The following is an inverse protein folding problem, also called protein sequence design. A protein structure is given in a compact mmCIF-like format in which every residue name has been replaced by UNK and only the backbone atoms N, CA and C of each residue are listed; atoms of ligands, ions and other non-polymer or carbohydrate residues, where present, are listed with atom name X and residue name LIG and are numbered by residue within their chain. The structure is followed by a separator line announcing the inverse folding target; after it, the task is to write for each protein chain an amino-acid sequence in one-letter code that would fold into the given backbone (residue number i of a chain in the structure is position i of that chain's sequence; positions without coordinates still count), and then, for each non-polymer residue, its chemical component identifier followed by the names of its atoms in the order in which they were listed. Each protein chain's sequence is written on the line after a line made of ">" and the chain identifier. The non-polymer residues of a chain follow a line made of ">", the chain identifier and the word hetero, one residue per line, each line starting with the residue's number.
data_IF_569131046034
#
_entry.id   IF_569131046034
#
_cell.length_a   1.000
_cell.length_b   1.000
_cell.length_c   1.000
_cell.angle_alpha   90.00
_cell.angle_beta   90.00
_cell.angle_gamma   90.00
#
_symmetry.space_group_name_H-M   'P 1'
#
loop_
_entity.id
_entity.type
_entity.pdbx_description
1 polymer ?
#
# COMPACT_ATOMS: atom_id res chain seq x y z
N UNK A 1 -33.55 -22.29 0.92
CA UNK A 1 -32.48 -21.96 0.36
C UNK A 1 -32.34 -20.75 -0.02
N UNK A 2 -32.56 -19.32 0.50
CA UNK A 2 -32.85 -17.62 0.11
C UNK A 2 -31.22 -17.70 -0.16
N UNK A 3 -31.44 -17.26 -1.88
CA UNK A 3 -30.10 -16.56 -2.14
C UNK A 3 -30.45 -15.24 -1.94
N UNK A 4 -29.08 -14.94 -0.56
CA UNK A 4 -29.24 -13.28 -0.40
C UNK A 4 -28.54 -12.24 -1.33
N UNK A 5 -29.77 -11.28 -1.67
CA UNK A 5 -29.62 -10.75 -2.78
C UNK A 5 -28.40 -9.65 -2.63
N UNK A 6 -27.45 -9.75 -4.22
CA UNK A 6 -26.39 -8.64 -3.70
C UNK A 6 -26.81 -7.21 -3.82
N UNK A 7 -26.96 -6.52 -2.90
CA UNK A 7 -26.69 -5.01 -2.47
C UNK A 7 -26.01 -4.60 -3.90
N UNK A 8 -26.56 -4.57 -4.81
CA UNK A 8 -25.32 -2.94 -5.92
C UNK A 8 -25.23 -2.29 -5.11
N UNK A 9 -23.81 -1.95 -4.93
CA UNK A 9 -23.41 -0.70 -4.34
C UNK A 9 -23.38 -0.01 -5.50
N UNK A 10 -24.12 0.69 -6.20
CA UNK A 10 -24.18 2.17 -6.88
C UNK A 10 -23.59 2.90 -6.21
N UNK A 11 -22.77 3.04 -6.89
CA UNK A 11 -21.65 4.52 -6.56
C UNK A 11 -22.67 5.65 -7.22
N UNK A 12 -23.72 6.69 -6.21
CA UNK A 12 -24.62 7.21 -6.61
C UNK A 12 -23.44 8.53 -7.12
N UNK A 13 -24.04 8.99 -8.11
CA UNK A 13 -23.56 10.43 -9.10
C UNK A 13 -22.92 11.15 -7.92
N UNK A 14 -21.82 11.71 -7.77
CA UNK A 14 -21.19 12.38 -6.79
C UNK A 14 -22.11 13.48 -7.06
N UNK A 15 -22.39 14.29 -6.44
CA UNK A 15 -22.83 15.83 -6.23
C UNK A 15 -21.84 16.44 -6.68
N UNK A 16 -21.78 17.34 -7.31
CA UNK A 16 -20.62 18.03 -7.81
C UNK A 16 -20.17 19.17 -6.28
N UNK A 17 -19.27 18.56 -5.60
CA UNK A 17 -18.72 19.09 -4.32
C UNK A 17 -18.79 20.62 -4.63
N UNK A 18 -19.08 21.25 -4.13
CA UNK A 18 -19.45 22.75 -3.37
C UNK A 18 -17.35 23.19 -3.68
N UNK A 19 -17.42 24.08 -4.50
CA UNK A 19 -15.87 24.26 -4.75
C UNK A 19 -15.31 24.52 -3.12
N UNK A 20 -14.35 23.36 -3.00
CA UNK A 20 -13.77 23.59 -1.15
C UNK A 20 -12.40 24.60 -2.03
N UNK A 21 -12.18 25.75 -0.89
CA UNK A 21 -11.12 26.76 -0.93
C UNK A 21 -10.15 25.58 -1.29
N UNK A 22 -9.12 26.02 -2.26
CA UNK A 22 -7.48 25.72 -2.09
C UNK A 22 -6.71 25.74 -0.91
N UNK A 23 -6.65 25.11 -0.27
CA UNK A 23 -5.38 24.87 0.66
C UNK A 23 -3.86 24.78 0.89
N UNK A 24 -3.49 25.71 -0.49
CA UNK A 24 -1.75 25.42 -0.53
C UNK A 24 -0.97 25.59 0.61
N UNK A 25 -1.24 26.83 1.13
CA UNK A 25 -1.03 27.22 2.23
C UNK A 25 -0.70 26.38 3.40
N UNK A 26 -1.82 25.75 4.32
CA UNK A 26 -2.25 25.16 4.60
C UNK A 26 -0.93 23.43 4.27
N UNK A 27 -1.39 23.07 3.18
CA UNK A 27 -0.33 21.88 2.89
C UNK A 27 0.95 22.44 3.45
N UNK A 28 1.91 23.34 2.40
CA UNK A 28 3.04 24.06 2.86
C UNK A 28 3.19 24.78 4.13
N UNK A 29 2.73 24.53 5.33
CA UNK A 29 2.70 25.46 6.98
C UNK A 29 2.66 23.61 7.23
N UNK A 30 2.00 22.55 6.79
CA UNK A 30 2.18 21.63 7.54
C UNK A 30 3.62 20.82 7.33
N UNK A 31 3.83 21.30 5.94
CA UNK A 31 5.94 20.33 5.48
C UNK A 31 6.06 21.36 5.66
N UNK A 32 6.75 22.24 6.25
CA UNK A 32 7.76 23.51 6.82
C UNK A 32 7.76 22.69 8.46
N UNK A 33 6.57 22.86 8.88
CA UNK A 33 6.61 22.12 10.32
C UNK A 33 6.97 20.72 10.72
N UNK A 34 6.29 19.96 9.61
CA UNK A 34 7.22 18.54 9.67
C UNK A 34 8.97 18.29 9.26
N UNK A 35 9.52 19.33 8.73
CA UNK A 35 10.89 19.51 8.17
C UNK A 35 11.88 19.67 9.26
N UNK A 36 11.28 20.91 9.96
CA UNK A 36 11.83 22.10 11.17
C UNK A 36 11.56 21.44 12.19
N UNK A 37 10.66 21.20 12.71
CA UNK A 37 10.71 19.89 14.01
C UNK A 37 11.26 18.70 14.04
N UNK A 38 12.25 18.35 12.28
CA UNK A 38 12.56 16.89 11.96
C UNK A 38 11.58 15.70 12.49
N UNK A 39 9.75 16.32 12.49
CA UNK A 39 9.12 15.03 12.74
C UNK A 39 9.24 13.66 12.61
N UNK A 40 9.73 12.98 13.36
CA UNK A 40 9.14 11.32 12.54
C UNK A 40 7.78 11.45 12.55
N UNK A 41 6.53 11.74 11.76
CA UNK A 41 5.42 11.23 11.90
C UNK A 41 5.03 9.99 12.25
N UNK A 42 4.22 9.47 12.91
CA UNK A 42 3.95 7.79 13.00
C UNK A 42 3.39 7.39 11.85
N UNK A 43 3.93 6.08 11.45
CA UNK A 43 3.91 5.65 9.99
C UNK A 43 2.20 5.53 9.49
N UNK A 44 1.33 5.11 10.53
CA UNK A 44 0.43 5.67 10.44
C UNK A 44 -0.49 7.33 9.94
N UNK A 45 0.18 8.13 10.01
CA UNK A 45 0.02 9.33 9.33
C UNK A 45 -0.27 9.42 8.07
N UNK A 46 -1.69 9.85 7.84
CA UNK A 46 -1.88 10.48 6.34
C UNK A 46 -2.77 11.95 6.85
N UNK A 47 -2.55 12.67 5.65
CA UNK A 47 -3.08 13.79 5.88
C UNK A 47 -3.40 14.12 4.42
N UNK A 48 -4.96 14.90 4.68
CA UNK A 48 -5.07 15.34 2.97
C UNK A 48 -5.55 16.66 3.12
N UNK A 49 -5.12 17.19 1.70
CA UNK A 49 -5.30 18.56 1.34
C UNK A 49 -6.40 19.15 0.30
N UNK A 50 -7.14 19.38 0.11
CA UNK A 50 -7.90 20.19 -1.39
C UNK A 50 -6.97 20.92 -1.65
N UNK A 51 -6.79 20.72 -3.11
CA UNK A 51 -5.73 21.37 -3.98
C UNK A 51 -6.14 21.67 -5.39
N UNK A 52 -6.05 22.88 -6.05
CA UNK A 52 -6.18 22.82 -7.23
C UNK A 52 -4.90 22.13 -8.49
N UNK A 53 -5.16 21.79 -9.36
CA UNK A 53 -4.13 21.04 -10.19
C UNK A 53 -3.13 22.11 -10.14
N UNK A 54 -3.07 23.75 -10.48
CA UNK A 54 -1.83 24.63 -10.43
C UNK A 54 -0.76 24.40 -8.70
N UNK A 55 -1.77 24.56 -7.50
CA UNK A 55 -1.35 24.41 -6.48
C UNK A 55 -0.56 23.32 -5.72
N UNK A 56 -0.91 21.87 -6.71
CA UNK A 56 -0.16 20.36 -6.67
C UNK A 56 0.85 20.87 -7.62
N UNK A 57 0.94 21.94 -8.66
CA UNK A 57 2.38 21.83 -9.15
C UNK A 57 3.48 22.64 -8.72
N UNK A 58 2.78 24.08 -7.92
CA UNK A 58 3.45 24.46 -6.45
C UNK A 58 4.34 23.82 -5.27
N UNK A 59 3.09 22.66 -4.78
CA UNK A 59 3.67 22.24 -4.05
C UNK A 59 4.91 21.19 -4.23
N UNK A 60 4.95 21.05 -5.79
CA UNK A 60 5.59 19.88 -6.04
C UNK A 60 6.95 19.99 -6.37
N UNK A 61 7.05 22.06 -6.07
CA UNK A 61 8.41 22.86 -6.76
C UNK A 61 9.01 23.01 -5.43
N UNK A 62 8.37 22.79 -3.96
CA UNK A 62 8.71 23.48 -2.77
C UNK A 62 9.62 22.36 -1.95
N UNK A 63 10.86 23.11 -1.59
CA UNK A 63 11.96 22.95 -1.33
C UNK A 63 11.77 21.57 0.06
N UNK A 64 10.74 21.95 0.91
CA UNK A 64 10.34 21.31 2.07
C UNK A 64 9.63 20.10 1.96
N UNK A 65 9.16 20.01 1.08
CA UNK A 65 8.23 18.65 0.14
C UNK A 65 9.13 18.18 -0.48
N UNK A 66 10.33 18.54 -1.39
CA UNK A 66 11.23 17.43 -1.88
C UNK A 66 12.36 17.28 -0.55
N UNK A 67 12.66 17.57 0.32
CA UNK A 67 12.31 17.20 1.66
C UNK A 67 12.07 15.86 2.46
N UNK A 68 11.04 16.36 2.52
CA UNK A 68 9.68 15.01 2.70
C UNK A 68 9.61 13.71 1.89
N UNK A 69 9.65 13.92 0.47
CA UNK A 69 9.87 12.93 -0.60
C UNK A 69 11.26 12.00 -0.24
N UNK A 70 12.13 12.72 0.24
CA UNK A 70 13.49 12.16 0.45
C UNK A 70 13.58 11.63 1.69
N UNK A 71 12.82 11.76 2.28
CA UNK A 71 12.67 11.12 3.85
C UNK A 71 11.57 9.89 3.78
N UNK A 72 10.78 9.83 2.15
CA UNK A 72 10.32 8.86 1.75
C UNK A 72 8.64 8.64 2.03
N UNK A 73 7.93 9.90 2.15
CA UNK A 73 6.85 10.28 2.44
C UNK A 73 6.51 10.17 0.95
N UNK A 74 5.22 9.57 0.73
CA UNK A 74 4.35 9.30 -0.49
C UNK A 74 3.61 10.80 -0.57
N UNK A 75 3.05 10.96 -2.03
CA UNK A 75 2.82 12.08 -2.28
C UNK A 75 1.25 11.69 -3.27
N UNK A 76 0.54 12.07 -3.35
CA UNK A 76 -0.38 11.40 -4.62
C UNK A 76 -1.90 13.15 -4.84
N UNK A 77 -2.23 13.00 -5.89
CA UNK A 77 -3.37 14.18 -6.34
C UNK A 77 -4.35 12.89 -7.08
N UNK A 78 -5.26 13.27 -6.66
CA UNK A 78 -6.48 12.83 -7.47
C UNK A 78 -7.26 14.10 -7.71
N UNK A 79 -7.17 14.66 -9.08
CA UNK A 79 -7.98 15.91 -9.83
C UNK A 79 -9.27 15.08 -9.61
N UNK A 80 -9.62 14.40 -9.66
CA UNK A 80 -11.30 14.37 -9.90
C UNK A 80 -11.79 14.62 -8.66
N UNK A 81 -11.15 14.63 -7.39
CA UNK A 81 -11.87 15.44 -6.11
C UNK A 81 -10.46 16.62 -5.58
N UNK A 82 -10.43 16.63 -6.60
CA UNK A 82 -8.45 18.00 -6.17
C UNK A 82 -8.59 17.64 -4.82
N UNK A 83 -8.13 16.45 -4.47
CA UNK A 83 -7.36 16.02 -3.16
C UNK A 83 -5.70 15.84 -3.55
N UNK A 84 -5.14 16.02 -2.66
CA UNK A 84 -3.65 15.72 -2.41
C UNK A 84 -3.52 14.61 -1.24
N UNK A 85 -2.93 13.78 -1.05
CA UNK A 85 -3.16 12.89 0.17
C UNK A 85 -1.19 12.34 -0.03
N UNK A 86 -0.64 12.95 1.60
CA UNK A 86 0.49 12.79 1.87
C UNK A 86 0.40 11.93 2.90
N UNK A 87 1.29 11.17 2.61
CA UNK A 87 1.09 9.08 3.22
C UNK A 87 2.54 9.36 4.36
N UNK A 88 2.89 9.25 5.46
CA UNK A 88 4.12 9.09 6.39
C UNK A 88 4.55 7.75 5.28
N UNK A 89 6.31 7.58 5.86
CA UNK A 89 6.70 6.21 5.10
C UNK A 89 6.31 5.33 5.24
N UNK A 90 6.04 4.40 4.57
CA UNK A 90 5.39 3.20 4.69
C UNK A 90 6.36 2.33 5.88
N UNK A 91 5.23 0.88 6.49
CA UNK A 91 5.90 0.05 7.37
C UNK A 91 6.66 -0.98 6.56
N UNK A 92 7.43 -1.95 7.10
CA UNK A 92 8.33 -2.71 6.52
C UNK A 92 7.17 -3.75 6.31
N UNK A 93 6.14 -4.42 6.67
CA UNK A 93 5.00 -5.14 6.75
C UNK A 93 4.50 -5.04 4.49
N UNK A 94 4.22 -3.52 4.71
CA UNK A 94 3.91 -3.41 3.50
C UNK A 94 4.93 -3.54 2.19
N UNK A 95 6.39 -2.88 2.65
CA UNK A 95 7.29 -3.64 1.96
C UNK A 95 7.58 -5.00 0.84
N UNK A 96 7.31 -5.70 2.89
CA UNK A 96 7.33 -7.18 2.53
C UNK A 96 6.38 -7.78 1.22
N UNK A 97 5.09 -7.40 1.29
CA UNK A 97 3.95 -7.69 0.57
C UNK A 97 4.24 -7.17 -1.08
N UNK A 98 4.50 -6.22 -1.00
CA UNK A 98 5.15 -5.25 -2.22
C UNK A 98 5.89 -6.13 -2.98
N UNK A 99 7.53 -6.42 -2.03
CA UNK A 99 8.65 -6.96 -2.45
C UNK A 99 7.67 -8.75 -3.15
N UNK A 100 7.12 -9.23 -2.31
CA UNK A 100 6.61 -10.35 -2.49
C UNK A 100 6.11 -10.41 -4.40
N UNK A 101 5.14 -9.09 -4.22
CA UNK A 101 4.05 -9.36 -5.73
C UNK A 101 4.87 -9.35 -6.54
N UNK A 102 5.98 -8.31 -6.74
CA UNK A 102 7.24 -8.14 -7.31
C UNK A 102 8.07 -8.91 -7.90
N UNK A 103 8.61 -9.37 -6.89
CA UNK A 103 9.15 -10.74 -7.07
C UNK A 103 8.44 -11.92 -8.22
N UNK A 104 7.34 -12.50 -7.57
CA UNK A 104 6.32 -13.42 -7.76
C UNK A 104 6.23 -13.00 -9.47
N UNK A 105 5.50 -11.28 -9.43
CA UNK A 105 5.44 -11.16 -11.08
C UNK A 105 6.56 -11.25 -11.89
N UNK A 106 7.99 -10.72 -12.23
CA UNK A 106 8.97 -11.04 -12.23
C UNK A 106 9.60 -12.31 -12.68
N UNK A 107 9.37 -13.39 -11.68
CA UNK A 107 9.78 -14.67 -11.99
C UNK A 107 8.53 -15.19 -12.70
N UNK A 108 7.59 -15.25 -12.29
CA UNK A 108 6.49 -15.50 -13.44
C UNK A 108 6.35 -15.10 -15.23
N UNK A 109 6.62 -13.55 -15.22
CA UNK A 109 6.86 -13.12 -16.49
C UNK A 109 7.86 -13.37 -17.21
N UNK A 110 9.18 -14.46 -16.22
CA UNK A 110 10.33 -14.78 -17.03
C UNK A 110 9.95 -16.47 -16.97
N UNK A 111 9.45 -16.79 -16.60
CA UNK A 111 9.38 -18.22 -17.12
C UNK A 111 8.12 -18.61 -18.51
N UNK A 112 7.53 -17.78 -18.02
CA UNK A 112 6.37 -17.62 -18.89
C UNK A 112 6.36 -17.02 -20.56
N UNK A 113 6.61 -16.09 -20.26
CA UNK A 113 7.37 -15.18 -21.12
C UNK A 113 8.56 -14.24 -21.34
N UNK A 114 9.76 -15.31 -21.30
CA UNK A 114 10.88 -14.44 -21.39
C UNK A 114 11.51 -13.47 -22.30
N UNK A 115 10.46 -13.69 -23.25
CA UNK A 115 10.36 -12.39 -24.59
C UNK A 115 10.33 -11.04 -24.03
N UNK A 116 9.57 -10.63 -23.10
CA UNK A 116 8.53 -9.73 -22.10
C UNK A 116 9.24 -9.10 -21.27
N UNK A 117 10.41 -10.35 -20.85
CA UNK A 117 10.88 -10.28 -19.16
C UNK A 117 11.96 -8.75 -18.80
N UNK A 118 12.41 -8.02 -19.72
CA UNK A 118 12.70 -6.42 -19.31
C UNK A 118 11.56 -5.60 -19.39
N UNK A 119 10.41 -5.59 -19.57
CA UNK A 119 9.49 -4.72 -19.33
C UNK A 119 8.63 -4.79 -18.07
N UNK A 120 9.00 -5.45 -17.00
CA UNK A 120 8.17 -4.94 -16.00
C UNK A 120 8.92 -4.60 -15.32
N UNK A 121 7.95 -3.21 -15.24
CA UNK A 121 8.29 -1.78 -14.36
C UNK A 121 7.69 -2.01 -13.06
N UNK A 122 8.31 -2.75 -11.82
CA UNK A 122 8.33 -2.69 -10.54
C UNK A 122 8.21 -0.99 -10.42
N UNK A 123 7.52 0.36 -9.82
CA UNK A 123 8.04 1.11 -9.64
C UNK A 123 8.66 1.86 -8.63
N UNK A 124 10.31 2.06 -8.60
CA UNK A 124 11.22 2.04 -7.47
C UNK A 124 11.40 3.65 -7.53
N UNK A 125 10.76 4.02 -6.50
CA UNK A 125 10.88 5.36 -6.01
C UNK A 125 10.30 6.55 -6.16
N UNK A 126 10.08 7.53 -7.11
CA UNK A 126 9.50 8.72 -7.59
C UNK A 126 8.66 8.11 -8.99
N UNK A 127 8.45 6.86 -9.18
CA UNK A 127 7.35 6.44 -10.89
C UNK A 127 6.08 6.76 -10.00
N UNK A 128 5.58 8.28 -10.54
CA UNK A 128 4.12 8.50 -10.91
C UNK A 128 3.80 8.17 -12.48
N UNK A 129 2.35 7.66 -12.01
CA UNK A 129 1.65 7.16 -13.19
C UNK A 129 1.08 8.51 -13.53
N UNK A 130 1.24 9.52 -14.40
CA UNK A 130 0.65 10.65 -15.03
C UNK A 130 -0.39 10.79 -16.13
N UNK A 131 -0.54 10.06 -16.81
CA UNK A 131 -1.28 9.38 -17.96
C UNK A 131 -2.82 8.98 -17.72
N UNK A 132 -3.22 9.84 -17.29
CA UNK A 132 -4.69 9.97 -16.52
C UNK A 132 -5.70 10.63 -17.71
N UNK A 133 -6.66 10.24 -17.69
CA UNK A 133 -7.78 10.54 -18.94
C UNK A 133 -9.10 11.12 -18.47
N UNK A 134 -10.21 11.92 -18.90
CA UNK A 134 -11.39 12.12 -18.49
C UNK A 134 -11.11 13.56 -17.41
N UNK A 135 -12.10 13.10 -16.49
CA UNK A 135 -12.38 14.04 -15.17
C UNK A 135 -10.69 13.46 -14.01
N UNK A 136 -9.92 12.44 -14.05
CA UNK A 136 -9.02 12.04 -13.65
C UNK A 136 -7.97 12.45 -14.37
N UNK A 137 -7.54 13.75 -15.57
CA UNK A 137 -6.69 14.34 -16.16
C UNK A 137 -6.04 15.14 -15.23
N UNK A 138 -4.53 15.22 -15.16
CA UNK A 138 -3.50 15.61 -14.14
C UNK A 138 -3.36 14.69 -12.64
N UNK A 139 -4.35 13.95 -12.55
CA UNK A 139 -4.47 13.01 -11.60
C UNK A 139 -2.79 12.19 -11.41
N UNK A 140 -2.10 12.27 -10.15
CA UNK A 140 -0.82 11.99 -10.19
C UNK A 140 -0.68 10.64 -9.05
N UNK A 141 -1.11 9.35 -9.33
CA UNK A 141 -0.47 8.67 -8.54
C UNK A 141 0.56 7.27 -8.45
N UNK A 142 1.45 7.45 -7.56
CA UNK A 142 2.39 6.16 -6.89
C UNK A 142 1.72 4.92 -6.80
N UNK A 143 1.68 3.84 -7.58
CA UNK A 143 1.02 2.94 -7.25
C UNK A 143 2.24 1.58 -6.51
N UNK A 144 1.51 0.74 -5.88
CA UNK A 144 2.30 0.01 -4.83
C UNK A 144 3.29 -1.00 -5.89
N UNK A 145 2.14 -1.67 -6.65
CA UNK A 145 2.82 -2.35 -7.75
C UNK A 145 2.19 -2.29 -9.25
N UNK A 146 2.75 -2.30 -10.27
CA UNK A 146 2.42 -1.63 -11.96
C UNK A 146 3.20 -2.94 -12.22
N UNK A 147 2.24 -3.55 -13.06
CA UNK A 147 2.36 -4.98 -13.85
C UNK A 147 1.99 -4.57 -15.35
N UNK A 148 3.08 -4.50 -15.94
CA UNK A 148 2.94 -3.84 -17.24
C UNK A 148 3.61 -5.15 -18.20
N UNK A 149 2.11 -5.56 -19.25
CA UNK A 149 2.17 -6.93 -20.11
C UNK A 149 1.80 -6.28 -21.26
N UNK A 150 3.00 -5.97 -21.98
CA UNK A 150 2.67 -5.44 -23.80
C UNK A 150 2.22 -6.39 -24.58
N UNK A 151 1.13 -6.33 -25.17
CA UNK A 151 0.51 -7.36 -26.31
C UNK A 151 1.43 -7.27 -27.86
N UNK A 152 2.23 -6.40 -27.73
CA UNK A 152 2.95 -6.12 -28.34
C UNK A 152 4.49 -5.77 -28.17
N UNK A 153 5.64 -5.64 -28.74
CA UNK A 153 6.71 -4.59 -28.60
C UNK A 153 6.48 -3.51 -28.60
N UNK A 154 6.55 -2.58 -27.56
CA UNK A 154 6.45 -0.76 -27.91
C UNK A 154 5.32 -0.78 -27.20
N UNK A 155 3.91 -1.21 -26.77
CA UNK A 155 2.70 -0.75 -26.92
C UNK A 155 2.48 -0.78 -25.21
N UNK A 156 2.49 0.80 -24.95
CA UNK A 156 2.38 0.59 -23.22
C UNK A 156 0.60 0.18 -23.18
N UNK A 157 0.24 -1.32 -22.69
CA UNK A 157 -0.67 -1.74 -22.19
C UNK A 157 -0.62 -1.84 -21.00
N UNK A 158 -0.55 -1.40 -20.15
CA UNK A 158 -0.68 -1.76 -17.93
C UNK A 158 -1.96 -2.55 -17.84
N UNK A 159 -1.97 -4.01 -17.21
CA UNK A 159 -2.56 -4.94 -17.28
C UNK A 159 -3.25 -4.60 -15.90
N UNK A 160 -2.10 -4.57 -14.33
CA UNK A 160 -2.48 -5.17 -13.57
C UNK A 160 -1.82 -3.83 -12.65
N UNK A 161 -2.74 -3.38 -11.56
CA UNK A 161 -2.56 -2.80 -10.78
C UNK A 161 -2.60 -3.19 -9.53
N UNK A 162 -1.57 -3.09 -8.40
CA UNK A 162 -1.67 -3.16 -7.20
C UNK A 162 -1.64 -2.32 -5.89
N UNK A 163 -2.28 -2.57 -4.69
CA UNK A 163 -2.30 -1.23 -4.12
C UNK A 163 -2.53 -2.11 -2.48
N UNK A 164 -1.50 -1.69 -1.68
CA UNK A 164 -1.31 -2.00 -0.45
C UNK A 164 -1.75 -1.38 0.83
N UNK A 165 -2.64 -1.29 1.72
CA UNK A 165 -3.06 -0.57 2.71
C UNK A 165 -2.80 -1.06 3.83
N UNK A 166 -2.08 -0.28 4.65
CA UNK A 166 -1.81 -1.05 5.88
C UNK A 166 -2.68 0.13 7.26
N UNK A 167 -2.93 0.94 6.86
CA UNK A 167 -3.51 2.25 8.22
C UNK A 167 -4.74 2.34 6.97
N UNK A 168 -4.61 2.76 6.02
CA UNK A 168 -6.11 3.38 5.36
C UNK A 168 -7.03 2.52 5.87
N UNK A 169 -8.47 3.30 5.65
CA UNK A 169 -9.51 2.42 5.91
C UNK A 169 -10.10 1.91 4.90
N UNK A 170 -10.47 0.84 4.52
CA UNK A 170 -11.03 0.18 3.35
C UNK A 170 -11.83 0.74 2.00
N UNK A 171 -11.83 1.22 2.59
CA UNK A 171 -13.04 2.26 1.74
C UNK A 171 -12.21 3.44 0.75
N UNK A 172 -11.50 3.97 1.34
CA UNK A 172 -10.26 4.92 1.02
C UNK A 172 -9.47 3.94 -0.15
N UNK A 173 -9.07 2.69 0.19
CA UNK A 173 -8.43 1.85 -0.73
C UNK A 173 -9.37 1.43 -2.14
N UNK A 174 -10.39 1.36 -1.64
CA UNK A 174 -11.57 0.84 -2.97
C UNK A 174 -11.49 2.27 -3.15
N UNK A 175 -11.63 3.13 -3.05
CA UNK A 175 -12.08 4.71 -3.57
C UNK A 175 -10.23 4.79 -4.82
N UNK A 176 -9.71 3.90 -5.34
CA UNK A 176 -8.38 3.79 -5.96
C UNK A 176 -8.75 3.55 -7.50
N UNK A 177 -10.01 2.58 -6.64
CA UNK A 177 -10.29 1.38 -8.56
C UNK A 177 -10.99 2.55 -9.36
N UNK A 178 -12.39 3.43 -9.29
CA UNK A 178 -12.66 3.85 -10.00
C UNK A 178 -11.31 4.88 -10.99
N UNK A 179 -10.72 5.38 -10.17
CA UNK A 179 -9.55 6.33 -10.71
C UNK A 179 -8.33 5.78 -11.72
N UNK A 180 -7.86 4.41 -11.25
CA UNK A 180 -7.17 3.41 -12.08
C UNK A 180 -8.05 3.12 -13.18
N UNK A 181 -9.40 2.07 -13.20
CA UNK A 181 -9.96 1.92 -14.14
C UNK A 181 -10.35 2.79 -14.97
N UNK A 182 -11.14 4.00 -14.33
CA UNK A 182 -12.10 5.10 -15.44
C UNK A 182 -11.11 6.01 -16.08
N UNK A 183 -10.00 6.69 -15.07
CA UNK A 183 -9.00 7.52 -15.21
C UNK A 183 -7.51 6.66 -16.48
N UNK A 184 -7.59 5.58 -16.78
CA UNK A 184 -6.75 4.47 -17.38
C UNK A 184 -7.06 3.82 -18.19
N UNK A 185 -7.16 3.68 -19.35
CA UNK A 185 -8.37 2.86 -20.06
C UNK A 185 -7.40 1.79 -20.01
N UNK A 186 -5.81 1.25 -20.06
CA UNK A 186 -5.29 0.34 -20.06
C UNK A 186 -5.32 -0.88 -18.97
N UNK A 187 -5.17 -0.22 -18.16
CA UNK A 187 -5.67 -0.77 -16.61
C UNK A 187 -6.78 -2.10 -17.12
N UNK A 188 -6.27 -3.12 -16.75
CA UNK A 188 -8.11 -4.13 -16.94
C UNK A 188 -7.79 -5.19 -15.27
N UNK A 189 -7.22 -4.86 -14.63
CA UNK A 189 -7.33 -5.31 -13.19
C UNK A 189 -6.61 -4.53 -12.01
N UNK A 190 -7.47 -4.49 -11.15
CA UNK A 190 -6.72 -3.53 -10.00
C UNK A 190 -6.99 -4.92 -8.46
N UNK A 191 -5.88 -4.94 -8.21
CA UNK A 191 -5.84 -5.80 -6.94
C UNK A 191 -5.33 -4.97 -5.57
N UNK A 192 -6.35 -4.74 -4.42
CA UNK A 192 -6.24 -4.34 -3.17
C UNK A 192 -6.02 -5.35 -1.95
N UNK A 193 -4.69 -5.33 -1.45
CA UNK A 193 -4.25 -5.95 -0.23
C UNK A 193 -4.58 -4.97 0.79
N UNK A 194 -5.24 -5.19 1.91
CA UNK A 194 -5.38 -4.58 3.40
C UNK A 194 -4.79 -5.56 4.46
N UNK A 195 -3.73 -5.09 4.71
CA UNK A 195 -3.13 -5.30 5.90
C UNK A 195 -3.88 -4.80 7.14
N UNK A 196 -4.55 -5.51 8.15
CA UNK A 196 -5.26 -5.77 9.23
C UNK A 196 -4.19 -5.99 10.37
N UNK A 197 -4.21 -5.10 11.55
CA UNK A 197 -3.68 -5.42 12.70
C UNK A 197 -4.54 -5.22 13.69
N UNK A 198 -4.92 -6.10 14.72
CA UNK A 198 -6.11 -6.47 15.38
C UNK A 198 -5.59 -6.80 17.36
N UNK A 199 -5.47 -6.13 18.43
CA UNK A 199 -5.77 -4.46 17.97
C UNK A 199 -4.18 -3.71 17.30
N UNK A 200 -4.50 -2.89 16.95
CA UNK A 200 -3.71 -1.76 16.06
C UNK A 200 -2.96 -0.98 17.24
N UNK A 201 -1.39 -1.37 16.87
CA UNK A 201 -0.41 -0.46 17.89
C UNK A 201 -0.17 0.17 16.98
N UNK A 202 -0.36 1.70 17.38
CA UNK A 202 0.47 2.93 17.10
C UNK A 202 1.57 3.35 17.83
N UNK A 203 2.46 3.82 16.61
CA UNK A 203 3.31 4.52 17.85
C UNK A 203 3.28 5.71 18.80
N UNK A 204 1.31 5.86 18.74
CA UNK A 204 1.74 7.30 19.52
C UNK A 204 1.35 6.78 20.91
N UNK A 205 0.75 5.46 20.89
CA UNK A 205 0.00 4.99 22.29
C UNK A 205 1.54 4.23 22.97
N UNK A 206 2.14 3.93 22.56
CA UNK A 206 3.32 3.71 23.01
C UNK A 206 3.70 4.83 24.18
N UNK A 207 3.78 5.95 23.94
CA UNK A 207 4.45 6.96 24.51
C UNK A 207 3.46 6.89 26.15
N UNK A 208 2.30 6.28 25.95
CA UNK A 208 1.99 6.15 27.56
C UNK A 208 1.95 5.07 28.38
N UNK A 209 3.22 3.87 27.96
CA UNK A 209 3.41 2.87 28.69
C UNK A 209 4.47 3.47 29.19
N UNK A 210 4.99 3.16 30.74
CA UNK A 210 5.84 3.30 31.27
C UNK A 210 7.60 2.53 30.23
N UNK A 211 8.05 3.45 29.64
CA UNK A 211 8.91 2.64 29.01
C UNK A 211 10.10 1.91 30.31
N UNK A 212 10.18 0.73 29.77
CA UNK A 212 11.06 -0.03 30.85
C UNK A 212 12.63 0.83 30.88
N UNK A 213 13.27 1.27 32.46
CA UNK A 213 13.76 2.32 32.29
C UNK A 213 14.83 1.69 31.98
N UNK A 214 15.67 0.68 31.52
CA UNK A 214 17.18 0.34 30.89
C UNK A 214 16.60 -0.48 30.33
N UNK A 215 16.55 -1.03 28.75
CA UNK A 215 16.65 -1.98 28.43
C UNK A 215 18.25 -2.28 27.85
N UNK A 216 18.71 -3.43 28.68
CA UNK A 216 19.95 -4.15 28.76
C UNK A 216 20.09 -4.68 27.64
N UNK A 217 20.57 -4.12 26.41
CA UNK A 217 21.08 -4.30 25.13
C UNK A 217 21.89 -5.56 25.49
N UNK A 218 22.79 -6.36 26.22
CA UNK A 218 23.89 -7.21 26.51
C UNK A 218 23.02 -8.67 26.16
N UNK A 219 23.39 -9.08 24.72
CA UNK A 219 23.19 -10.80 25.08
C UNK A 219 21.96 -11.14 25.21
N UNK A 220 21.18 -10.99 25.98
CA UNK A 220 19.90 -11.54 26.38
C UNK A 220 18.24 -11.17 26.26
N UNK A 221 18.51 -9.97 25.12
CA UNK A 221 18.01 -9.10 24.35
C UNK A 221 16.94 -10.16 23.67
N UNK A 222 17.50 -10.78 22.62
CA UNK A 222 16.82 -12.05 22.09
C UNK A 222 15.64 -12.64 22.55
N UNK A 223 15.82 -13.25 23.45
CA UNK A 223 15.21 -14.05 24.61
C UNK A 223 14.11 -13.94 25.06
N UNK A 224 13.84 -12.14 24.99
CA UNK A 224 12.18 -11.44 25.58
C UNK A 224 11.74 -11.32 24.34
N UNK A 225 12.55 -11.26 23.14
CA UNK A 225 11.49 -10.95 21.79
C UNK A 225 10.86 -12.67 21.63
N UNK A 226 9.43 -12.59 21.20
CA UNK A 226 8.79 -13.98 20.90
C UNK A 226 7.98 -13.32 20.01
N UNK A 227 7.70 -14.34 19.12
CA UNK A 227 6.75 -14.46 18.37
C UNK A 227 5.49 -15.20 18.18
N UNK A 228 4.13 -15.32 18.52
CA UNK A 228 3.02 -15.75 18.36
C UNK A 228 3.28 -16.41 16.78
N UNK A 229 3.28 -18.02 16.67
CA UNK A 229 2.91 -18.75 15.82
C UNK A 229 1.66 -18.76 15.01
N UNK A 230 0.88 -18.97 15.43
CA UNK A 230 -0.36 -18.74 14.98
C UNK A 230 -0.91 -17.55 14.62
N UNK A 231 -0.31 -16.22 15.61
CA UNK A 231 -1.36 -14.87 15.41
C UNK A 231 -0.66 -14.15 14.52
N UNK A 232 0.98 -14.25 14.22
CA UNK A 232 2.08 -13.51 13.91
C UNK A 232 2.33 -11.91 15.29
N UNK A 233 1.70 -12.30 16.18
CA UNK A 233 2.09 -11.09 17.32
C UNK A 233 3.59 -11.29 17.98
N UNK A 234 4.14 -10.20 18.07
CA UNK A 234 5.03 -9.93 18.60
C UNK A 234 4.98 -9.30 19.75
N UNK A 235 5.82 -9.73 20.76
CA UNK A 235 5.81 -9.99 22.07
C UNK A 235 7.48 -9.53 22.33
N UNK A 236 7.35 -8.45 23.43
CA UNK A 236 8.89 -8.01 24.16
C UNK A 236 8.69 -8.27 25.60
N UNK A 237 9.20 -9.03 26.59
CA UNK A 237 9.11 -9.60 28.04
C UNK A 237 7.14 -9.92 27.92
N UNK A 238 7.05 -8.95 28.83
CA UNK A 238 4.86 -8.94 28.83
C UNK A 238 4.32 -8.21 28.33
N UNK A 239 4.88 -7.70 26.95
CA UNK A 239 4.22 -6.24 26.11
C UNK A 239 3.92 -6.44 25.30
N UNK A 240 2.92 -6.85 24.92
CA UNK A 240 2.80 -6.80 23.21
C UNK A 240 2.94 -5.86 22.51
N UNK A 241 3.87 -6.24 21.16
CA UNK A 241 4.42 -5.14 20.13
C UNK A 241 3.67 -5.20 19.04
N UNK A 242 2.89 -6.10 18.88
CA UNK A 242 1.98 -6.01 17.79
C UNK A 242 0.57 -7.05 17.62
N UNK A 243 -0.48 -6.91 17.18
CA UNK A 243 -1.63 -7.45 17.29
C UNK A 243 -1.90 -8.60 16.44
N UNK A 244 -2.45 -9.29 16.31
CA UNK A 244 -3.12 -10.50 15.41
C UNK A 244 -3.09 -9.74 13.68
N UNK A 245 -2.44 -10.39 12.46
CA UNK A 245 -2.32 -10.15 11.82
C UNK A 245 -3.05 -10.56 10.75
N UNK A 246 -3.93 -10.34 9.82
CA UNK A 246 -4.66 -10.87 8.68
C UNK A 246 -4.72 -9.83 6.90
N UNK A 247 -5.03 -10.45 6.20
CA UNK A 247 -4.59 -10.11 5.00
C UNK A 247 -6.39 -10.15 3.85
N UNK A 248 -6.57 -9.17 3.70
CA UNK A 248 -7.88 -9.01 2.63
C UNK A 248 -7.20 -8.76 1.39
N UNK A 249 -7.63 -9.51 0.68
CA UNK A 249 -7.55 -9.16 -1.20
C UNK A 249 -9.02 -9.17 -1.53
N UNK A 250 -9.04 -8.48 -2.41
CA UNK A 250 -10.09 -8.08 -2.87
C UNK A 250 -9.88 -7.67 -4.70
N UNK A 251 -10.31 -8.38 -5.60
CA UNK A 251 -9.72 -7.91 -7.69
C UNK A 251 -11.06 -7.32 -8.21
N UNK A 252 -10.77 -6.34 -8.59
CA UNK A 252 -11.27 -5.66 -9.76
C UNK A 252 -11.25 -5.53 -11.14
N UNK A 253 -12.11 -6.05 -11.71
CA UNK A 253 -12.03 -6.12 -13.21
C UNK A 253 -12.40 -5.28 -14.22
N UNK A 254 -11.96 -5.32 -15.06
CA UNK A 254 -13.22 -4.48 -16.41
C UNK A 254 -13.65 -5.04 -16.78
N UNK A 255 -15.25 -4.58 -16.83
CA UNK A 255 -16.07 -5.77 -17.63
C UNK A 255 -16.19 -5.17 -19.14
N UNK A 256 -17.13 -6.03 -19.67
CA UNK A 256 -17.27 -5.07 -21.23
C UNK A 256 -17.92 -3.73 -21.17
N UNK A 257 -18.38 -3.38 -20.93
CA UNK A 257 -19.03 -2.03 -20.61
C UNK A 257 -17.71 -0.77 -20.36
N UNK A 258 -16.65 -1.43 -19.70
CA UNK A 258 -15.39 -0.85 -19.25
C UNK A 258 -15.48 -0.37 -17.98
N UNK A 259 -16.61 -0.47 -16.97
CA UNK A 259 -17.04 -0.43 -16.01
C UNK A 259 -16.06 -1.35 -14.70
N UNK A 260 -15.75 -1.16 -13.63
CA UNK A 260 -14.75 -1.68 -12.83
C UNK A 260 -15.85 -2.87 -12.22
N UNK A 261 -15.50 -4.22 -11.79
CA UNK A 261 -16.52 -5.11 -11.32
C UNK A 261 -15.86 -5.67 -10.42
N UNK A 262 -16.33 -6.24 -8.85
CA UNK A 262 -15.43 -6.90 -8.17
C UNK A 262 -15.84 -8.10 -8.70
N UNK A 263 -15.01 -9.25 -8.66
CA UNK A 263 -14.94 -10.64 -9.44
C UNK A 263 -14.41 -11.06 -8.31
N UNK A 264 -13.51 -11.04 -6.71
CA UNK A 264 -12.91 -11.44 -6.07
C UNK A 264 -12.52 -10.68 -4.96
N UNK A 265 -13.04 -11.37 -3.50
CA UNK A 265 -12.51 -10.77 -2.09
C UNK A 265 -12.58 -12.02 -1.34
N UNK A 266 -11.39 -11.98 -0.47
CA UNK A 266 -10.89 -13.28 0.49
C UNK A 266 -10.37 -12.75 1.82
N UNK A 267 -10.52 -12.93 2.73
CA UNK A 267 -9.45 -12.49 4.12
C UNK A 267 -8.33 -14.07 4.34
N UNK A 268 -7.65 -13.63 4.80
CA UNK A 268 -6.46 -14.75 4.93
C UNK A 268 -5.77 -14.21 6.31
N UNK A 269 -5.72 -15.47 7.14
CA UNK A 269 -5.49 -15.03 8.49
C UNK A 269 -3.84 -15.04 8.03
N UNK A 270 -2.77 -15.36 9.49
CA UNK A 270 -1.94 -14.53 9.38
C UNK A 270 -0.89 -16.38 9.52
N UNK A 271 -0.36 -16.70 8.75
CA UNK A 271 0.51 -17.86 8.45
C UNK A 271 -0.73 -19.31 7.59
N UNK A 272 -1.75 -18.94 7.53
CA UNK A 272 -2.65 -20.13 7.43
C UNK A 272 -3.02 -19.18 5.69
N UNK A 273 -3.16 -20.60 4.88
CA UNK A 273 -3.53 -20.79 3.41
C UNK A 273 -4.45 -19.96 2.73
N UNK A 274 -4.74 -19.35 1.77
CA UNK A 274 -6.12 -18.51 1.51
C UNK A 274 -7.05 -20.56 1.19
N UNK A 275 -8.23 -20.45 1.48
CA UNK A 275 -9.45 -21.40 0.95
C UNK A 275 -8.56 -21.34 -1.01
N UNK A 276 -8.53 -20.50 -1.11
CA UNK A 276 -8.87 -20.78 -2.85
C UNK A 276 -7.45 -20.27 -3.16
N UNK A 277 -7.07 -20.14 -4.86
CA UNK A 277 -6.19 -19.45 -5.73
C UNK A 277 -6.36 -18.00 -5.40
N UNK A 278 -5.68 -17.11 -4.97
CA UNK A 278 -5.57 -15.44 -5.24
C UNK A 278 -5.61 -15.28 -6.91
N UNK A 279 -6.64 -14.73 -7.32
CA UNK A 279 -6.20 -14.11 -8.87
C UNK A 279 -4.95 -12.90 -8.25
N UNK A 280 -4.00 -12.96 -9.49
CA UNK A 280 -2.68 -11.98 -9.52
C UNK A 280 -3.19 -11.33 -10.79
N UNK A 281 -2.14 -12.23 -11.69
CA UNK A 281 -1.79 -11.68 -12.98
C UNK A 281 -2.46 -12.59 -14.09
N UNK A 282 -3.14 -12.29 -15.44
CA UNK A 282 -3.17 -12.69 -16.35
C UNK A 282 -2.02 -12.79 -17.46
N UNK A 283 -1.36 -13.69 -18.26
CA UNK A 283 -0.14 -13.58 -19.10
C UNK A 283 -0.84 -14.19 -20.21
N UNK A 284 -0.79 -13.70 -21.38
CA UNK A 284 -1.47 -14.77 -22.71
C UNK A 284 -3.49 -15.36 -22.91
N UNK A 285 -3.66 -14.29 -22.16
CA UNK A 285 -5.12 -15.03 -21.39
C UNK A 285 -5.33 -16.65 -20.27
N UNK A 286 -3.94 -16.13 -19.63
CA UNK A 286 -4.13 -17.61 -18.75
C UNK A 286 -4.03 -16.56 -17.45
N UNK A 287 -4.67 -16.83 -16.43
CA UNK A 287 -4.85 -16.41 -14.97
C UNK A 287 -3.68 -17.70 -14.58
N UNK A 288 -2.71 -16.83 -14.08
CA UNK A 288 -1.40 -17.08 -12.89
C UNK A 288 -1.72 -16.88 -11.53
N UNK A 289 -2.43 -17.49 -10.82
CA UNK A 289 -2.61 -16.95 -9.66
C UNK A 289 -1.57 -16.87 -8.31
N UNK A 290 -1.80 -16.69 -7.02
CA UNK A 290 -0.98 -16.98 -6.36
C UNK A 290 -1.94 -18.24 -5.38
N UNK A 291 -0.81 -19.56 -5.06
CA UNK A 291 -1.08 -20.93 -4.68
C UNK A 291 -1.35 -20.32 -2.82
N UNK A 292 -1.96 -21.50 -2.47
CA UNK A 292 -2.24 -21.57 -1.07
C UNK A 292 -0.40 -22.14 -0.90
N UNK A 293 0.58 -22.97 -1.47
CA UNK A 293 1.76 -22.83 -1.13
C UNK A 293 2.88 -21.75 -1.08
N UNK A 294 2.40 -21.26 -2.04
CA UNK A 294 3.23 -19.65 -2.82
C UNK A 294 2.64 -18.72 -0.97
N UNK A 295 1.46 -18.63 -0.65
CA UNK A 295 1.18 -17.62 0.31
C UNK A 295 1.61 -18.64 2.01
N UNK A 296 1.85 -19.81 1.88
CA UNK A 296 2.97 -20.12 3.10
C UNK A 296 4.25 -19.93 2.77
N UNK A 297 4.55 -19.58 1.93
CA UNK A 297 6.53 -19.29 1.26
C UNK A 297 6.13 -17.88 1.95
N UNK A 298 5.18 -16.73 1.38
CA UNK A 298 5.34 -15.48 1.66
C UNK A 298 5.40 -15.20 3.23
N UNK A 299 4.23 -15.89 3.74
CA UNK A 299 4.42 -15.61 5.24
C UNK A 299 6.15 -15.64 6.18
N UNK A 300 6.84 -16.59 5.41
CA UNK A 300 7.74 -17.24 6.42
C UNK A 300 9.14 -16.44 5.87
N UNK A 301 9.00 -16.38 4.13
CA UNK A 301 10.36 -15.74 3.47
C UNK A 301 10.50 -13.99 3.48
N UNK A 302 8.78 -13.73 3.61
CA UNK A 302 9.06 -12.19 3.29
C UNK A 302 8.44 -11.45 4.32
N UNK A 303 7.17 -11.53 4.82
CA UNK A 303 6.10 -11.20 5.98
C UNK A 303 6.83 -10.79 7.23
N UNK A 304 7.12 -12.31 7.68
CA UNK A 304 7.59 -12.47 9.02
C UNK A 304 8.47 -11.43 9.50
N UNK A 305 9.73 -11.52 8.52
CA UNK A 305 10.75 -10.25 8.55
C UNK A 305 10.20 -9.28 8.46
N UNK A 306 9.21 -8.46 7.43
CA UNK A 306 8.72 -6.98 7.75
C UNK A 306 8.22 -6.92 8.95
N UNK A 307 7.13 -8.00 9.72
CA UNK A 307 6.71 -7.78 10.90
C UNK A 307 7.64 -7.49 11.95
N UNK A 308 8.85 -7.98 12.08
CA UNK A 308 9.60 -8.45 13.21
C UNK A 308 10.02 -7.19 12.93
N UNK A 309 10.76 -6.14 11.88
CA UNK A 309 11.32 -5.06 11.66
C UNK A 309 10.27 -3.83 12.06
N UNK A 310 9.08 -4.13 11.98
CA UNK A 310 7.84 -3.10 12.84
C UNK A 310 7.62 -3.52 13.99
N UNK A 311 7.83 -4.02 14.96
CA UNK A 311 8.03 -4.90 16.21
C UNK A 311 8.94 -3.74 16.61
N UNK A 312 10.43 -4.11 15.96
CA UNK A 312 11.28 -3.38 16.76
C UNK A 312 11.65 -1.90 16.44
N UNK A 313 10.87 -1.31 15.63
CA UNK A 313 10.43 -0.38 14.95
C UNK A 313 9.89 0.13 16.75
N UNK A 314 8.59 -0.34 16.86
CA UNK A 314 7.79 0.34 17.70
C UNK A 314 8.60 -0.03 19.22
N UNK A 315 9.20 -0.53 19.27
CA UNK A 315 9.46 -1.12 20.86
C UNK A 315 10.77 0.03 21.68
N UNK A 316 11.41 0.36 20.35
CA UNK A 316 12.76 0.58 20.51
C UNK A 316 13.00 1.88 19.61
N UNK A 317 12.31 2.93 18.76
CA UNK A 317 11.37 3.95 17.87
C UNK A 317 13.14 4.22 17.46
N UNK A 318 14.68 4.19 18.13
CA UNK A 318 15.67 4.78 17.28
C UNK A 318 16.70 4.11 16.95
N UNK A 319 16.04 2.44 16.69
CA UNK A 319 17.38 1.53 16.00
C UNK A 319 17.64 1.74 14.47
N UNK A 320 17.50 2.68 13.22
CA UNK A 320 17.92 3.40 12.55
C UNK A 320 19.75 3.34 12.45
N UNK A 321 20.26 3.30 13.69
CA UNK A 321 21.36 3.65 13.77
C UNK A 321 22.02 2.55 14.51
N UNK A 322 21.53 1.16 14.55
CA UNK A 322 21.67 -0.48 15.20
C UNK A 322 22.32 -1.42 13.61
N UNK A 323 21.63 -1.01 12.20
CA UNK A 323 21.29 -1.93 11.60
C UNK A 323 21.78 -1.20 10.11
N UNK A 324 23.37 -0.45 10.39
CA UNK A 324 23.89 -0.17 9.26
C UNK A 324 24.86 -1.59 9.40
N UNK A 325 24.89 -2.41 8.05
CA UNK A 325 25.80 -3.60 7.95
C UNK A 325 27.06 -3.73 7.94
#
# INVERSE_FOLDING_TARGET
>A
MESQGYDGWWWPPQRPWAPQPDRLQDALGWITATVEADLRLPLEYTVEFTLLPESWLELQQDANFQVCKRRLFRASFDSSRSVVTIMAPRPHRHRAVVRFLADLARKTISDRRPDLSPMLLVPQGEDMMREFEGEYKSSQIQPDVWIHLPSAPFTKQGHTMVEVGVYQPLKNLRALVPLYMKGYSSIQRVILVKITETPVFSQLAWVSIERPQRFDFSQDFRKEFRKDMETGEFWFGDVRLTGKIELFWEVWERNATGDAEKTFEEWVEYGSAPSRNLPFIHISGMEVPITPEMMKGFWNDYFDYGSMKDAFKRAFESLDELWQP
#
